data_IF_362382128139
#
_entry.id   IF_362382128139
#
_cell.length_a   1.000
_cell.length_b   1.000
_cell.length_c   1.000
_cell.angle_alpha   90.00
_cell.angle_beta   90.00
_cell.angle_gamma   90.00
#
_symmetry.space_group_name_H-M   'P 1'
#
loop_
_entity.id
_entity.type
_entity.pdbx_description
1 polymer ?
#
# COMPACT_ATOMS: atom_id res chain seq x y z
N UNK A 1 -11.10 11.80 -13.57
CA UNK A 1 -11.55 10.57 -14.62
C UNK A 1 -11.50 9.55 -12.94
N UNK A 2 -12.62 8.54 -12.63
CA UNK A 2 -12.99 7.80 -12.27
C UNK A 2 -11.68 6.71 -11.93
N UNK A 3 -10.63 6.36 -10.42
CA UNK A 3 -10.02 5.70 -10.61
C UNK A 3 -11.29 4.66 -9.85
N UNK A 4 -11.74 3.45 -10.99
CA UNK A 4 -12.68 2.34 -10.41
C UNK A 4 -11.30 1.68 -10.00
N UNK A 5 -11.74 1.76 -8.26
CA UNK A 5 -11.13 0.20 -7.83
C UNK A 5 -12.00 -0.93 -7.72
N UNK A 6 -11.76 -1.78 -7.94
CA UNK A 6 -12.54 -2.68 -9.02
C UNK A 6 -12.98 -3.85 -7.34
N UNK A 7 -13.89 -4.23 -6.97
CA UNK A 7 -14.47 -4.86 -5.95
C UNK A 7 -13.67 -6.35 -6.06
N UNK A 8 -13.18 -6.77 -4.91
CA UNK A 8 -12.60 -8.02 -4.71
C UNK A 8 -13.06 -9.13 -5.31
N UNK A 9 -14.65 -9.02 -5.72
CA UNK A 9 -15.42 -9.81 -6.84
C UNK A 9 -15.16 -10.27 -7.91
N UNK A 10 -14.14 -9.18 -8.52
CA UNK A 10 -13.31 -9.40 -10.00
C UNK A 10 -12.34 -10.38 -9.98
N UNK A 11 -11.62 -10.63 -8.90
CA UNK A 11 -10.49 -10.89 -8.47
C UNK A 11 -10.76 -12.70 -8.91
N UNK A 12 -10.73 -12.86 -10.36
CA UNK A 12 -10.68 -14.22 -10.97
C UNK A 12 -10.03 -14.79 -11.01
N UNK A 13 -9.76 -16.26 -10.13
CA UNK A 13 -9.10 -17.02 -10.67
C UNK A 13 -8.93 -17.27 -12.02
N UNK A 14 -7.86 -17.48 -12.81
CA UNK A 14 -7.96 -17.42 -14.25
C UNK A 14 -8.86 -18.56 -14.54
N UNK A 15 -9.91 -18.43 -15.63
CA UNK A 15 -10.82 -19.63 -16.21
C UNK A 15 -10.25 -20.20 -16.87
N UNK A 16 -9.27 -21.32 -16.22
CA UNK A 16 -8.36 -22.77 -16.54
C UNK A 16 -8.84 -23.64 -15.57
N UNK A 17 -9.64 -23.59 -14.56
CA UNK A 17 -10.50 -24.63 -14.04
C UNK A 17 -11.82 -24.57 -13.51
N UNK A 18 -12.78 -25.10 -14.02
CA UNK A 18 -13.82 -25.62 -13.18
C UNK A 18 -13.68 -26.52 -12.40
N UNK A 19 -13.79 -26.18 -11.41
CA UNK A 19 -13.30 -26.95 -10.20
C UNK A 19 -14.31 -28.24 -10.06
N UNK A 20 -14.06 -29.54 -10.46
CA UNK A 20 -15.05 -30.44 -10.26
C UNK A 20 -15.82 -31.00 -9.46
N UNK A 21 -15.19 -30.68 -8.02
CA UNK A 21 -15.85 -30.83 -7.18
C UNK A 21 -15.44 -29.44 -5.37
N UNK A 22 -15.46 -28.51 -5.79
CA UNK A 22 -15.04 -27.23 -5.02
C UNK A 22 -16.99 -27.38 -3.55
N UNK A 23 -16.41 -26.90 -2.56
CA UNK A 23 -17.52 -27.04 -1.56
C UNK A 23 -17.19 -25.34 -1.47
N UNK A 24 -18.82 -24.29 -1.78
CA UNK A 24 -18.84 -23.23 -1.56
C UNK A 24 -19.85 -22.53 -0.55
N UNK A 25 -19.33 -21.88 0.58
CA UNK A 25 -20.28 -21.26 1.41
C UNK A 25 -20.01 -19.87 1.35
N UNK A 26 -21.64 -19.09 1.62
CA UNK A 26 -21.44 -17.86 1.94
C UNK A 26 -22.47 -17.34 3.80
N UNK A 27 -22.13 -16.69 3.95
CA UNK A 27 -22.44 -16.05 5.35
C UNK A 27 -22.47 -14.52 5.33
N UNK A 28 -23.80 -13.69 5.91
CA UNK A 28 -23.77 -12.42 6.08
C UNK A 28 -24.47 -12.38 7.48
N UNK A 29 -23.94 -11.52 8.19
CA UNK A 29 -24.83 -11.70 9.60
C UNK A 29 -23.92 -10.57 10.27
N UNK A 30 -25.12 -9.43 10.44
CA UNK A 30 -24.44 -8.28 11.65
C UNK A 30 -23.53 -7.61 10.93
N UNK A 31 -22.45 -6.76 10.12
CA UNK A 31 -21.96 -6.84 9.55
C UNK A 31 -20.98 -7.50 9.32
N UNK A 32 -20.62 -9.19 9.19
CA UNK A 32 -20.01 -9.90 9.07
C UNK A 32 -20.23 -10.09 7.78
N UNK A 33 -19.21 -10.51 6.62
CA UNK A 33 -19.53 -11.23 5.24
C UNK A 33 -18.19 -12.16 5.42
N UNK A 34 -19.04 -13.11 5.30
CA UNK A 34 -17.79 -14.85 5.12
C UNK A 34 -18.32 -15.19 3.75
N UNK A 35 -17.09 -15.52 2.93
CA UNK A 35 -16.97 -16.57 1.66
C UNK A 35 -16.28 -17.24 1.71
N UNK A 36 -16.47 -18.67 1.86
CA UNK A 36 -15.52 -19.57 1.82
C UNK A 36 -15.57 -20.90 0.41
N UNK A 37 -14.28 -20.60 -0.51
CA UNK A 37 -14.36 -21.88 -1.18
C UNK A 37 -13.41 -23.17 -1.10
N UNK A 38 -13.46 -24.08 -0.82
CA UNK A 38 -13.10 -25.35 -0.53
C UNK A 38 -12.87 -26.21 -1.35
N UNK A 39 -11.19 -26.67 -1.79
CA UNK A 39 -11.15 -27.86 -2.83
C UNK A 39 -10.47 -29.01 -1.83
N UNK A 40 -10.79 -30.07 -2.13
CA UNK A 40 -10.40 -31.20 -1.39
C UNK A 40 -10.93 -32.03 -0.15
N UNK A 41 -12.41 -31.23 0.02
CA UNK A 41 -13.44 -31.35 1.04
C UNK A 41 -14.52 -31.95 0.53
N UNK A 42 -15.35 -33.21 0.32
CA UNK A 42 -15.96 -33.85 -0.03
C UNK A 42 -17.54 -33.07 0.67
N UNK A 43 -18.44 -32.68 -0.39
CA UNK A 43 -19.81 -32.48 0.06
C UNK A 43 -20.51 -32.88 1.58
N UNK A 44 -20.71 -33.93 1.48
CA UNK A 44 -20.90 -34.67 2.81
C UNK A 44 -20.15 -34.70 4.07
N UNK A 45 -18.75 -34.83 3.74
CA UNK A 45 -17.81 -34.01 5.15
C UNK A 45 -18.46 -32.48 5.52
N UNK A 46 -18.42 -31.66 4.48
CA UNK A 46 -18.79 -30.17 4.40
C UNK A 46 -20.07 -30.19 5.15
N UNK A 47 -21.43 -31.17 5.20
CA UNK A 47 -22.78 -31.01 5.27
C UNK A 47 -22.59 -31.50 7.08
N UNK A 48 -20.97 -32.34 6.96
CA UNK A 48 -21.46 -32.95 8.92
C UNK A 48 -21.26 -32.26 9.78
N UNK A 49 -20.33 -31.37 8.98
CA UNK A 49 -19.47 -30.26 10.16
C UNK A 49 -20.64 -28.93 9.77
N UNK A 50 -21.24 -28.48 8.53
CA UNK A 50 -21.97 -27.25 8.85
C UNK A 50 -22.80 -26.79 10.17
N UNK A 51 -23.57 -28.02 11.04
CA UNK A 51 -24.44 -27.47 12.15
C UNK A 51 -23.27 -26.43 13.67
N UNK A 52 -22.13 -27.20 13.47
CA UNK A 52 -21.01 -26.79 14.32
C UNK A 52 -19.97 -25.81 13.99
N UNK A 53 -19.49 -25.77 12.24
CA UNK A 53 -19.37 -24.40 11.39
C UNK A 53 -20.09 -22.89 12.22
N UNK A 54 -21.81 -23.38 11.67
CA UNK A 54 -22.61 -22.27 12.26
C UNK A 54 -22.47 -21.73 13.35
N UNK A 55 -22.37 -22.81 13.95
CA UNK A 55 -22.36 -22.76 15.96
C UNK A 55 -21.19 -22.16 16.34
N UNK A 56 -19.94 -22.45 16.07
CA UNK A 56 -18.67 -21.86 16.41
C UNK A 56 -19.18 -20.17 15.24
N UNK A 57 -19.13 -20.05 14.33
CA UNK A 57 -19.14 -18.98 13.48
C UNK A 57 -19.85 -17.83 14.52
N UNK A 58 -20.60 -17.82 14.61
CA UNK A 58 -21.75 -17.12 15.81
C UNK A 58 -21.38 -17.01 16.98
N UNK A 59 -20.20 -17.89 17.56
CA UNK A 59 -19.55 -17.59 18.96
C UNK A 59 -17.82 -16.49 18.47
N UNK A 60 -17.71 -17.00 17.36
CA UNK A 60 -16.11 -16.45 16.64
C UNK A 60 -16.12 -14.96 16.83
N UNK A 61 -16.52 -14.51 17.45
CA UNK A 61 -16.65 -12.90 17.78
C UNK A 61 -15.62 -12.65 18.24
N UNK A 62 -14.25 -12.07 18.03
CA UNK A 62 -13.27 -11.49 18.44
C UNK A 62 -13.73 -11.02 19.65
N UNK A 63 -13.18 -10.84 20.72
CA UNK A 63 -13.46 -10.48 21.86
C UNK A 63 -13.34 -8.69 21.35
N UNK A 64 -14.19 -7.59 22.07
CA UNK A 64 -13.82 -6.56 22.01
C UNK A 64 -12.61 -5.92 22.49
N UNK A 65 -12.14 -6.12 24.16
CA UNK A 65 -10.71 -6.37 24.32
C UNK A 65 -9.74 -6.24 23.32
N UNK A 66 -9.44 -7.78 22.72
CA UNK A 66 -8.49 -8.56 22.08
C UNK A 66 -8.27 -7.54 20.93
N UNK A 67 -9.38 -7.31 20.23
CA UNK A 67 -9.08 -6.52 18.90
C UNK A 67 -8.92 -4.95 19.53
N UNK A 68 -9.26 -4.40 20.42
CA UNK A 68 -8.50 -2.82 20.62
C UNK A 68 -7.11 -3.08 21.21
N UNK A 69 -6.65 -4.21 21.49
CA UNK A 69 -5.25 -3.84 21.97
C UNK A 69 -4.59 -4.22 20.86
N UNK A 70 -4.97 -5.20 19.59
CA UNK A 70 -4.13 -5.57 18.46
C UNK A 70 -4.50 -4.12 17.93
N UNK A 71 -5.05 -3.45 17.98
CA UNK A 71 -5.49 -1.95 17.09
C UNK A 71 -4.67 -1.02 17.67
N UNK A 72 -4.35 -0.88 19.20
CA UNK A 72 -3.64 0.19 19.55
C UNK A 72 -2.40 -0.17 19.63
N UNK A 73 -2.07 -1.43 19.42
CA UNK A 73 -0.40 -1.92 19.31
C UNK A 73 -0.28 -1.37 17.73
N UNK A 74 -0.74 -1.60 16.56
CA UNK A 74 -0.75 -1.69 15.46
C UNK A 74 -0.50 -0.06 15.15
N UNK A 75 -1.40 0.98 15.98
CA UNK A 75 -1.52 2.30 15.93
C UNK A 75 -0.51 2.61 16.28
N UNK A 76 0.49 2.28 17.46
CA UNK A 76 2.02 2.61 18.16
C UNK A 76 2.98 2.18 16.96
N UNK A 77 2.85 0.84 16.33
CA UNK A 77 4.28 0.67 15.47
C UNK A 77 3.71 1.78 14.24
N UNK A 78 2.38 2.20 13.58
CA UNK A 78 2.44 2.64 12.45
C UNK A 78 2.49 3.32 12.22
N UNK A 79 2.98 4.30 13.15
CA UNK A 79 3.19 6.29 13.50
C UNK A 79 1.73 6.72 13.65
N UNK A 80 0.65 6.11 13.46
CA UNK A 80 -0.74 6.68 14.06
C UNK A 80 -1.31 6.80 12.36
N UNK A 81 -1.15 6.33 11.81
CA UNK A 81 -1.61 5.99 10.21
C UNK A 81 -2.87 5.40 10.38
N UNK A 82 -3.13 4.38 11.05
CA UNK A 82 -4.65 3.80 10.96
C UNK A 82 -5.16 4.09 12.64
N UNK A 83 -5.83 3.81 12.89
CA UNK A 83 -6.70 3.71 14.26
C UNK A 83 -8.18 3.78 14.26
N UNK A 84 -8.15 2.70 15.23
CA UNK A 84 -9.69 1.79 15.33
C UNK A 84 -10.55 2.77 16.72
N UNK A 85 -10.13 3.93 16.73
CA UNK A 85 -10.72 4.91 17.59
C UNK A 85 -11.95 5.63 17.21
N UNK A 86 -11.34 5.89 15.97
CA UNK A 86 -12.02 6.78 15.74
C UNK A 86 -13.76 6.24 15.21
N UNK A 87 -14.33 5.64 15.60
CA UNK A 87 -16.02 5.68 15.61
C UNK A 87 -16.76 6.41 15.79
N UNK A 88 -16.37 6.89 16.97
CA UNK A 88 -17.73 8.35 16.68
C UNK A 88 -17.14 9.54 15.90
N UNK A 89 -16.22 9.87 15.05
CA UNK A 89 -15.77 10.78 13.94
C UNK A 89 -16.56 9.95 12.82
N UNK A 90 -16.57 8.35 12.55
CA UNK A 90 -17.05 7.68 11.78
C UNK A 90 -18.63 7.91 11.74
N UNK A 91 -19.30 8.06 12.91
CA UNK A 91 -21.09 8.28 13.11
C UNK A 91 -20.93 10.04 13.14
N UNK A 92 -20.23 10.51 12.66
CA UNK A 92 -20.74 11.81 12.68
C UNK A 92 -20.55 11.69 10.98
N UNK A 93 -20.12 11.53 10.47
CA UNK A 93 -20.01 11.34 8.89
C UNK A 93 -20.92 10.75 8.00
N UNK A 94 -21.44 9.63 8.80
CA UNK A 94 -22.67 9.14 8.83
C UNK A 94 -24.41 9.68 8.96
N UNK A 95 -23.71 10.65 10.26
CA UNK A 95 -25.34 11.73 10.47
C UNK A 95 -25.15 13.03 8.89
N UNK A 96 -23.87 13.41 8.87
CA UNK A 96 -23.00 14.07 7.50
C UNK A 96 -24.12 13.33 6.15
N UNK A 97 -24.18 12.11 5.76
CA UNK A 97 -24.03 11.62 5.13
C UNK A 97 -25.92 11.90 4.93
N UNK A 98 -26.57 11.22 6.44
CA UNK A 98 -28.07 11.35 6.28
C UNK A 98 -28.51 12.75 6.61
N UNK A 99 -27.68 13.65 6.67
CA UNK A 99 -28.19 15.42 6.79
C UNK A 99 -27.69 15.61 5.46
N UNK A 100 -27.13 15.35 4.69
CA UNK A 100 -26.51 15.76 3.07
C UNK A 100 -25.59 17.29 3.62
N UNK A 101 -25.03 17.04 4.77
CA UNK A 101 -24.18 18.60 5.37
C UNK A 101 -22.87 18.02 5.67
N UNK A 102 -21.88 18.89 5.09
CA UNK A 102 -20.51 18.61 5.46
C UNK A 102 -20.35 18.30 6.96
N UNK A 103 -19.67 17.86 8.00
CA UNK A 103 -18.91 18.26 9.59
C UNK A 103 -18.41 19.81 9.24
N UNK A 104 -18.43 20.23 9.98
CA UNK A 104 -17.41 21.61 10.36
C UNK A 104 -16.13 20.69 10.60
N UNK A 105 -14.37 21.03 9.81
CA UNK A 105 -13.49 20.76 9.39
C UNK A 105 -12.47 20.97 10.72
N UNK A 106 -13.10 22.11 11.14
CA UNK A 106 -12.06 22.40 12.39
C UNK A 106 -12.31 21.89 14.23
N UNK A 107 -14.06 21.71 14.07
CA UNK A 107 -14.45 20.91 14.86
C UNK A 107 -13.88 19.57 15.07
N UNK A 108 -14.04 18.78 13.88
CA UNK A 108 -13.78 17.55 13.56
C UNK A 108 -12.13 17.10 13.85
N UNK A 109 -11.36 17.82 13.47
CA UNK A 109 -9.91 17.97 13.79
C UNK A 109 -9.94 17.93 15.10
N UNK A 110 -10.37 18.78 15.82
CA UNK A 110 -10.02 19.12 17.36
C UNK A 110 -10.74 17.94 18.18
N UNK A 111 -12.35 17.11 17.56
CA UNK A 111 -12.43 16.00 18.94
C UNK A 111 -11.58 14.86 18.00
N UNK A 112 -11.08 14.91 16.85
CA UNK A 112 -10.07 13.81 16.64
C UNK A 112 -9.20 13.70 17.75
N UNK A 113 -8.30 14.45 17.23
CA UNK A 113 -7.16 15.06 17.88
C UNK A 113 -7.41 14.56 19.62
N UNK A 114 -8.31 15.23 20.42
CA UNK A 114 -8.83 14.44 22.14
C UNK A 114 -8.85 12.91 21.23
N UNK A 115 -9.79 12.90 21.03
CA UNK A 115 -9.39 11.00 20.94
C UNK A 115 -8.33 10.25 21.37
N UNK A 116 -7.37 10.82 20.21
CA UNK A 116 -6.04 9.86 19.53
C UNK A 116 -4.95 10.45 20.48
N UNK A 117 -5.46 11.64 21.51
CA UNK A 117 -4.45 11.56 22.92
C UNK A 117 -4.64 11.10 24.17
N UNK A 118 -5.98 10.44 23.97
CA UNK A 118 -6.72 9.27 24.93
C UNK A 118 -5.23 8.73 25.87
N UNK A 119 -5.44 8.48 27.04
CA UNK A 119 -4.33 7.61 27.47
C UNK A 119 -5.31 6.37 27.92
N UNK A 120 -5.47 5.02 26.93
CA UNK A 120 -5.83 3.93 27.14
C UNK A 120 -5.33 3.04 28.19
N UNK A 121 -6.27 2.16 28.77
CA UNK A 121 -5.69 0.92 29.27
C UNK A 121 -7.16 -0.07 29.21
N UNK A 122 -7.17 -1.31 29.48
CA UNK A 122 -8.13 -2.16 29.22
C UNK A 122 -9.67 -1.84 29.99
N UNK A 123 -8.94 -0.95 31.75
CA UNK A 123 -9.87 -0.36 32.40
C UNK A 123 -10.67 0.44 31.30
N UNK A 124 -10.85 1.52 30.69
CA UNK A 124 -11.01 2.93 29.80
C UNK A 124 -11.54 2.32 28.32
N UNK A 125 -11.74 1.31 27.54
CA UNK A 125 -11.79 1.11 25.96
C UNK A 125 -13.30 2.07 26.16
N UNK A 126 -14.23 1.68 27.06
CA UNK A 126 -15.58 2.49 27.08
C UNK A 126 -15.09 3.78 26.66
N UNK A 127 -14.55 4.66 27.02
CA UNK A 127 -14.16 6.16 26.96
C UNK A 127 -13.91 6.22 25.73
N UNK A 128 -14.31 5.36 24.50
CA UNK A 128 -13.78 5.49 23.03
C UNK A 128 -15.03 4.99 22.39
N UNK A 129 -15.89 4.97 21.08
CA UNK A 129 -16.42 4.34 20.42
C UNK A 129 -15.67 3.37 19.03
N UNK A 130 -15.26 2.49 19.29
CA UNK A 130 -14.60 1.82 18.17
C UNK A 130 -15.45 1.65 16.68
N UNK A 131 -14.14 1.67 15.94
CA UNK A 131 -14.29 0.90 14.86
C UNK A 131 -13.70 0.03 14.82
N UNK A 132 -14.15 -1.20 14.48
CA UNK A 132 -13.20 -2.72 14.52
C UNK A 132 -13.99 -3.46 13.54
N UNK A 133 -14.93 -3.33 12.86
CA UNK A 133 -15.99 -4.07 11.95
C UNK A 133 -14.20 -4.59 10.95
N UNK A 134 -13.70 -3.54 10.06
CA UNK A 134 -13.14 -4.40 8.96
C UNK A 134 -11.55 -5.19 9.67
N UNK A 135 -11.02 -4.85 11.03
CA UNK A 135 -10.21 -5.50 11.57
C UNK A 135 -10.95 -6.72 11.61
N UNK A 136 -12.19 -6.95 12.38
CA UNK A 136 -13.06 -8.56 13.02
C UNK A 136 -12.97 -8.96 11.98
N UNK A 137 -13.13 -8.60 10.61
CA UNK A 137 -13.02 -9.46 9.20
C UNK A 137 -12.16 -10.02 8.84
N UNK A 138 -11.06 -9.21 9.26
CA UNK A 138 -9.40 -9.80 8.98
C UNK A 138 -9.18 -10.76 9.70
N UNK A 139 -9.51 -10.46 11.06
CA UNK A 139 -9.26 -12.11 11.60
C UNK A 139 -10.08 -13.18 11.51
N UNK A 140 -11.41 -12.75 11.64
CA UNK A 140 -12.29 -14.49 11.07
C UNK A 140 -11.69 -15.09 9.87
N UNK A 141 -10.93 -14.40 9.56
CA UNK A 141 -10.31 -15.32 7.94
C UNK A 141 -8.94 -15.75 8.83
N UNK A 142 -8.53 -15.77 9.35
CA UNK A 142 -6.95 -16.25 9.94
C UNK A 142 -7.59 -17.09 11.06
N UNK A 143 -8.87 -16.95 11.76
CA UNK A 143 -9.64 -17.76 12.75
C UNK A 143 -10.19 -19.41 11.94
N UNK A 144 -10.85 -19.12 10.96
CA UNK A 144 -11.54 -19.50 9.89
C UNK A 144 -10.10 -20.69 9.64
N UNK A 145 -9.55 -20.16 8.81
CA UNK A 145 -8.04 -20.79 7.94
C UNK A 145 -7.57 -22.28 9.17
N UNK A 146 -7.28 -21.24 10.32
CA UNK A 146 -7.08 -22.30 11.14
C UNK A 146 -8.20 -23.59 11.64
N UNK A 147 -9.33 -23.19 11.87
CA UNK A 147 -10.41 -24.22 11.99
C UNK A 147 -10.22 -25.07 10.36
N UNK A 148 -10.58 -24.51 9.60
CA UNK A 148 -10.76 -25.81 8.53
C UNK A 148 -9.74 -26.62 8.13
N UNK A 149 -8.29 -25.50 8.38
CA UNK A 149 -7.23 -27.07 8.42
C UNK A 149 -7.14 -27.68 9.58
N UNK A 150 -8.11 -27.57 10.56
CA UNK A 150 -7.69 -28.96 11.97
C UNK A 150 -8.71 -29.95 11.00
N UNK A 151 -10.09 -28.85 10.96
CA UNK A 151 -10.89 -30.16 10.62
C UNK A 151 -11.14 -30.78 9.50
N UNK A 152 -10.03 -30.12 7.85
CA UNK A 152 -10.08 -31.04 7.05
C UNK A 152 -8.25 -31.25 6.55
N UNK A 153 -7.61 -32.72 7.10
CA UNK A 153 -6.66 -32.89 6.88
C UNK A 153 -6.15 -33.18 5.36
N UNK A 154 -7.12 -33.67 4.84
CA UNK A 154 -6.78 -33.35 3.36
C UNK A 154 -7.12 -32.27 2.66
N UNK A 155 -7.47 -30.80 3.26
CA UNK A 155 -7.77 -29.73 2.46
C UNK A 155 -6.73 -29.61 1.10
N UNK A 156 -7.20 -29.39 0.02
CA UNK A 156 -6.06 -29.21 -0.95
C UNK A 156 -5.88 -27.00 -1.21
N UNK A 157 -7.10 -26.70 -0.83
CA UNK A 157 -6.91 -25.64 -1.72
C UNK A 157 -8.37 -25.06 -0.87
N UNK A 158 -8.11 -23.32 -0.13
CA UNK A 158 -8.99 -22.65 0.83
C UNK A 158 -8.56 -21.12 -0.10
N UNK A 159 -9.98 -20.71 -0.12
CA UNK A 159 -9.93 -19.14 -0.54
C UNK A 159 -11.12 -18.23 0.38
N UNK A 160 -10.66 -17.60 0.87
CA UNK A 160 -11.49 -17.00 2.16
C UNK A 160 -11.67 -15.60 1.76
N UNK A 161 -13.08 -15.22 1.97
CA UNK A 161 -12.84 -13.22 1.65
C UNK A 161 -13.74 -12.96 2.49
N UNK A 162 -13.30 -11.99 3.45
CA UNK A 162 -14.36 -10.89 3.67
C UNK A 162 -14.11 -9.64 3.92
N UNK A 163 -15.12 -8.71 3.39
CA UNK A 163 -14.88 -7.42 3.45
C UNK A 163 -13.70 -7.06 2.14
N UNK A 164 -12.43 -5.93 2.72
CA UNK A 164 -11.27 -5.97 1.60
C UNK A 164 -10.54 -6.86 2.35
N UNK A 165 -10.73 -7.79 2.62
CA UNK A 165 -9.58 -9.10 2.76
C UNK A 165 -10.21 -10.50 1.76
N UNK A 166 -8.75 -11.13 1.73
CA UNK A 166 -8.96 -12.29 0.98
C UNK A 166 -8.00 -12.73 1.80
N UNK A 167 -7.56 -14.49 2.06
CA UNK A 167 -7.25 -15.41 2.54
C UNK A 167 -6.84 -16.60 1.17
N UNK A 168 -5.92 -16.64 1.09
CA UNK A 168 -5.35 -17.96 -0.05
C UNK A 168 -4.78 -19.13 0.74
N UNK A 169 -4.75 -19.78 0.42
CA UNK A 169 -4.04 -21.47 0.61
C UNK A 169 -4.13 -22.48 -0.24
N UNK A 170 -3.28 -22.82 -0.45
CA UNK A 170 -3.24 -24.22 -1.44
C UNK A 170 -1.96 -24.99 -0.84
N UNK A 171 -2.10 -26.13 -1.03
CA UNK A 171 -1.16 -27.63 -1.18
C UNK A 171 -0.02 -27.69 -1.84
N UNK A 172 -0.55 -27.35 -3.08
CA UNK A 172 0.35 -26.74 -4.39
C UNK A 172 1.04 -25.99 -4.08
N UNK A 173 2.49 -25.91 -4.93
CA UNK A 173 3.43 -25.32 -5.01
C UNK A 173 3.38 -23.61 -5.30
N UNK A 174 2.29 -23.24 -6.27
CA UNK A 174 1.91 -22.17 -6.59
C UNK A 174 0.48 -21.94 -7.47
N UNK A 175 -0.29 -20.92 -6.87
CA UNK A 175 -1.73 -20.90 -7.37
C UNK A 175 -1.36 -19.33 -7.74
N UNK A 176 -2.15 -19.67 -9.20
CA UNK A 176 -1.72 -17.85 -10.01
C UNK A 176 -3.57 -17.63 -9.56
N UNK A 177 -3.05 -16.08 -9.40
CA UNK A 177 -3.99 -15.03 -9.08
C UNK A 177 -3.86 -13.39 -9.77
N UNK A 178 -5.30 -13.37 -10.38
CA UNK A 178 -5.04 -12.02 -11.25
C UNK A 178 -6.07 -11.02 -10.10
N UNK A 179 -5.28 -10.16 -10.23
CA UNK A 179 -5.43 -8.41 -9.22
C UNK A 179 -5.83 -7.86 -10.49
N UNK A 180 -6.83 -8.07 -11.50
CA UNK A 180 -7.14 -7.18 -12.46
C UNK A 180 -6.40 -6.88 -13.67
N UNK A 181 -6.96 -6.00 -14.64
CA UNK A 181 -6.59 -5.52 -15.64
C UNK A 181 -5.61 -4.66 -16.18
N UNK A 182 -5.21 -3.90 -14.84
CA UNK A 182 -5.01 -2.25 -15.19
C UNK A 182 -3.25 -2.60 -15.29
N UNK A 183 -2.86 -3.38 -15.25
CA UNK A 183 -1.24 -3.98 -15.15
C UNK A 183 -1.17 -5.27 -14.99
N UNK A 184 -1.71 -6.15 -16.07
CA UNK A 184 -1.20 -7.91 -15.93
C UNK A 184 0.14 -7.84 -15.38
N UNK A 185 1.19 -7.67 -15.48
CA UNK A 185 2.28 -8.50 -15.41
C UNK A 185 2.71 -8.07 -13.94
N UNK A 186 2.10 -6.92 -12.77
CA UNK A 186 2.46 -6.64 -11.75
C UNK A 186 1.25 -7.42 -11.01
N UNK A 187 0.10 -7.97 -11.70
CA UNK A 187 -0.89 -8.29 -11.06
C UNK A 187 -1.23 -10.13 -11.16
N UNK A 188 -0.34 -10.53 -12.02
CA UNK A 188 -0.22 -12.48 -12.04
C UNK A 188 0.69 -12.80 -10.88
N UNK A 189 0.52 -13.08 -10.12
CA UNK A 189 1.05 -13.57 -8.31
C UNK A 189 0.81 -15.04 -8.43
N UNK A 190 2.21 -15.94 -8.03
CA UNK A 190 2.28 -16.77 -7.68
C UNK A 190 2.44 -17.16 -6.04
N UNK A 191 1.29 -17.77 -5.36
CA UNK A 191 1.13 -17.63 -4.47
C UNK A 191 0.55 -19.12 -3.64
N UNK A 192 1.13 -19.88 -2.17
CA UNK A 192 1.29 -21.33 -1.63
C UNK A 192 0.71 -20.93 -0.93
N UNK A 193 0.49 -20.01 0.46
CA UNK A 193 -0.24 -19.64 1.53
C UNK A 193 0.11 -18.08 1.71
N UNK A 194 -0.94 -16.94 1.38
CA UNK A 194 -1.14 -15.92 1.62
C UNK A 194 -2.00 -15.09 1.96
N UNK A 195 -1.86 -14.49 3.10
CA UNK A 195 -3.35 -13.12 2.92
C UNK A 195 -3.42 -11.64 2.46
N UNK A 196 -4.38 -11.52 1.13
CA UNK A 196 -4.44 -10.37 0.62
C UNK A 196 -5.48 -9.02 1.49
N UNK A 197 -5.04 -7.92 1.73
CA UNK A 197 -6.23 -6.99 1.92
C UNK A 197 -6.02 -5.68 0.50
N UNK A 198 -7.11 -5.17 0.68
CA UNK A 198 -6.90 -3.82 -0.33
C UNK A 198 -7.51 -2.83 0.82
N UNK A 199 -6.89 -1.47 0.35
CA UNK A 199 -7.45 -0.37 1.09
C UNK A 199 -8.81 0.28 0.89
N UNK A 200 -9.54 0.22 1.93
CA UNK A 200 -11.13 1.03 2.16
C UNK A 200 -11.35 2.03 1.18
N UNK A 201 -12.28 2.32 -0.07
CA UNK A 201 -12.65 3.26 -0.61
C UNK A 201 -13.84 3.18 -0.72
N UNK A 202 -14.44 3.94 -1.09
CA UNK A 202 -15.99 4.47 -1.53
C UNK A 202 -16.23 3.34 -2.36
N UNK A 203 -15.66 2.84 -3.29
CA UNK A 203 -15.89 1.66 -4.51
C UNK A 203 -16.20 0.03 -3.48
N UNK A 204 -14.83 -0.18 -2.47
CA UNK A 204 -14.21 -1.42 -2.38
C UNK A 204 -15.15 -1.63 -0.97
N UNK A 205 -16.07 -0.14 -0.20
CA UNK A 205 -16.57 -0.30 1.36
C UNK A 205 -17.53 0.54 0.95
N UNK A 206 -18.80 0.28 1.45
CA UNK A 206 -19.44 1.75 1.43
C UNK A 206 -19.08 3.19 1.71
N UNK A 207 -18.50 3.89 1.12
CA UNK A 207 -18.70 5.37 1.90
C UNK A 207 -19.29 6.58 2.09
N UNK A 208 -19.41 7.74 2.67
CA UNK A 208 -19.79 8.50 3.11
C UNK A 208 -20.49 9.50 1.90
N UNK A 209 -21.95 9.09 1.37
CA UNK A 209 -22.66 10.35 0.37
C UNK A 209 -22.93 11.39 1.17
N UNK A 210 -22.04 12.47 0.64
CA UNK A 210 -22.89 13.72 1.09
C UNK A 210 -22.93 14.56 -0.50
N UNK A 211 -24.01 14.96 -0.66
CA UNK A 211 -24.26 16.07 -1.99
C UNK A 211 -23.85 14.92 -3.69
N UNK A 212 -23.13 15.62 -4.40
CA UNK A 212 -22.68 15.04 -5.05
C UNK A 212 -21.54 14.19 -5.18
N UNK A 213 -20.67 13.63 -3.62
CA UNK A 213 -19.23 13.69 -3.24
C UNK A 213 -19.66 12.61 -2.72
N UNK A 214 -19.06 11.30 -2.93
CA UNK A 214 -18.63 10.00 -2.32
C UNK A 214 -17.04 9.95 -1.59
N UNK A 215 -16.97 10.44 -0.03
CA UNK A 215 -16.00 10.03 0.67
C UNK A 215 -15.81 8.69 0.59
N UNK A 216 -14.34 8.53 0.91
CA UNK A 216 -13.79 7.41 1.45
C UNK A 216 -14.43 7.06 3.12
N UNK A 217 -14.59 5.73 3.45
CA UNK A 217 -14.79 5.63 4.65
C UNK A 217 -13.40 5.51 5.91
N UNK A 218 -12.25 5.41 4.97
CA UNK A 218 -11.35 5.66 5.76
C UNK A 218 -11.19 6.65 6.27
N UNK A 219 -10.32 7.07 7.63
CA UNK A 219 -10.97 8.39 7.75
C UNK A 219 -8.85 8.59 8.60
N UNK A 220 -8.38 9.81 7.76
CA UNK A 220 -6.84 9.88 8.69
C UNK A 220 -7.53 10.10 10.23
N UNK A 221 -5.93 9.61 10.92
CA UNK A 221 -6.55 9.96 12.28
C UNK A 221 -5.85 11.29 13.12
N UNK A 222 -5.01 12.27 11.95
CA UNK A 222 -4.11 13.48 12.33
C UNK A 222 -5.87 14.55 11.79
N UNK A 223 -6.59 14.51 11.72
CA UNK A 223 -7.88 14.98 11.53
C UNK A 223 -9.07 14.83 11.14
N UNK A 224 -9.37 13.42 11.12
CA UNK A 224 -10.62 12.85 11.16
C UNK A 224 -10.98 12.76 9.84
N UNK A 225 -10.75 13.62 8.85
CA UNK A 225 -11.26 13.56 7.20
C UNK A 225 -10.92 12.66 6.79
N UNK A 226 -12.07 12.17 5.86
CA UNK A 226 -11.85 10.91 5.22
C UNK A 226 -10.25 11.30 4.20
N UNK A 227 -9.97 10.24 3.57
CA UNK A 227 -8.70 9.80 2.70
C UNK A 227 -9.23 9.93 1.27
N UNK A 228 -8.60 11.29 0.96
CA UNK A 228 -9.65 12.03 -0.21
C UNK A 228 -8.56 11.50 -1.28
N UNK A 229 -7.23 11.89 -1.23
CA UNK A 229 -6.13 11.67 -2.57
C UNK A 229 -4.55 10.79 -2.05
N UNK A 230 -4.84 9.47 -1.08
CA UNK A 230 -3.92 8.85 -0.70
C UNK A 230 -4.13 7.86 -1.50
N UNK A 231 -2.64 6.92 -1.96
CA UNK A 231 -2.69 5.93 -2.87
C UNK A 231 -3.48 4.62 -1.93
N UNK A 232 -3.91 3.71 -2.94
CA UNK A 232 -4.80 2.57 -2.96
C UNK A 232 -3.56 1.36 -2.96
N UNK A 233 -3.89 0.59 -1.58
CA UNK A 233 -3.09 -0.44 -1.46
C UNK A 233 -3.77 -1.56 -1.79
N UNK A 234 -2.77 -2.51 -2.47
CA UNK A 234 -3.04 -4.05 -2.22
C UNK A 234 -1.58 -4.53 -1.49
N UNK A 235 -1.76 -5.25 -0.38
CA UNK A 235 -0.90 -5.68 0.61
C UNK A 235 -1.25 -7.41 0.43
N UNK A 236 0.00 -7.86 0.43
CA UNK A 236 0.39 -9.44 0.70
C UNK A 236 0.78 -9.69 1.92
N UNK A 237 0.24 -10.45 3.24
CA UNK A 237 1.37 -10.82 3.96
C UNK A 237 1.18 -12.45 4.32
N UNK A 238 1.51 -12.53 5.98
CA UNK A 238 1.06 -14.20 6.10
C UNK A 238 0.17 -14.24 6.77
N UNK A 239 -0.84 -13.20 7.28
CA UNK A 239 -2.34 -13.25 8.00
C UNK A 239 -2.53 -12.39 7.60
N UNK A 240 -3.88 -12.26 7.19
CA UNK A 240 -5.19 -10.96 6.79
C UNK A 240 -5.52 -10.21 7.93
N UNK A 241 -5.13 -10.06 9.29
CA UNK A 241 -4.68 -9.07 9.99
C UNK A 241 -3.79 -8.33 10.16
N UNK A 242 -2.90 -8.93 9.44
CA UNK A 242 -1.52 -7.69 8.92
C UNK A 242 -1.79 -7.20 7.70
N UNK A 243 -2.30 -7.85 6.86
CA UNK A 243 -2.82 -7.40 5.45
C UNK A 243 -3.54 -6.18 5.32
N UNK A 244 -4.58 -6.60 6.41
CA UNK A 244 -5.51 -5.31 6.24
C UNK A 244 -5.16 -4.03 7.13
N UNK A 245 -4.61 -4.25 7.99
CA UNK A 245 -4.05 -3.24 8.87
C UNK A 245 -2.86 -2.58 8.25
N UNK A 246 -2.09 -2.48 7.46
CA UNK A 246 -0.90 -2.35 5.92
C UNK A 246 -1.22 -1.36 5.14
N UNK A 247 -2.40 -2.39 4.72
CA UNK A 247 -3.18 -1.55 3.70
C UNK A 247 -3.98 -0.60 3.85
N UNK A 248 -4.66 -0.34 5.13
CA UNK A 248 -5.30 0.95 5.61
C UNK A 248 -4.68 2.11 5.96
N UNK A 249 -3.02 1.57 6.30
CA UNK A 249 -2.18 2.43 6.81
C UNK A 249 -1.31 3.21 5.87
N UNK A 250 -1.10 2.14 4.44
CA UNK A 250 -0.74 2.47 3.63
C UNK A 250 -1.08 4.14 2.79
N UNK A 251 -2.63 3.76 2.39
CA UNK A 251 -2.87 5.12 1.89
C UNK A 251 -3.20 6.24 2.68
N UNK A 252 -2.41 6.73 3.77
CA UNK A 252 -1.94 7.58 4.28
C UNK A 252 -0.62 7.71 5.08
N UNK A 253 0.51 7.16 4.73
CA UNK A 253 1.63 7.38 4.81
C UNK A 253 1.98 7.77 3.91
N UNK A 254 3.23 8.55 3.25
CA UNK A 254 3.89 8.72 2.36
C UNK A 254 4.82 7.35 1.84
N UNK A 255 4.79 7.43 0.52
CA UNK A 255 5.85 6.33 0.25
C UNK A 255 6.74 5.71 0.88
N UNK A 256 7.89 6.44 1.43
CA UNK A 256 8.99 5.76 1.66
C UNK A 256 8.88 5.44 2.95
N UNK A 257 7.66 5.87 4.26
CA UNK A 257 7.34 5.25 5.39
C UNK A 257 6.35 3.98 5.49
N UNK A 258 5.75 4.27 4.07
CA UNK A 258 5.22 2.81 3.60
C UNK A 258 5.57 1.75 3.33
N UNK A 259 6.80 2.07 2.16
CA UNK A 259 7.68 0.53 2.07
C UNK A 259 8.65 0.37 3.18
N UNK A 260 9.15 1.23 3.89
CA UNK A 260 9.44 0.85 5.54
C UNK A 260 8.74 0.08 6.61
N UNK A 261 7.36 0.50 6.65
CA UNK A 261 6.47 0.05 7.17
C UNK A 261 6.34 -1.92 6.97
N UNK A 262 5.99 -1.89 5.21
CA UNK A 262 5.94 -3.27 5.09
C UNK A 262 6.99 -3.84 4.59
N UNK A 263 7.96 -3.31 4.68
CA UNK A 263 9.17 -4.47 5.19
C UNK A 263 9.51 -5.14 6.32
N UNK A 264 9.01 -4.23 7.46
CA UNK A 264 8.78 -4.42 8.71
C UNK A 264 8.09 -5.72 9.51
N UNK A 265 6.87 -5.52 8.52
CA UNK A 265 5.81 -6.53 8.76
C UNK A 265 6.28 -7.83 7.78
N UNK A 266 7.08 -8.08 7.09
CA UNK A 266 7.66 -9.19 6.21
C UNK A 266 6.77 -9.15 5.32
N UNK A 267 5.24 -7.79 4.71
CA UNK A 267 5.09 -8.08 3.56
C UNK A 267 5.28 -7.77 2.39
N UNK A 268 4.49 -7.52 1.47
CA UNK A 268 4.41 -7.28 -0.06
C UNK A 268 3.48 -5.87 -0.26
N UNK A 269 3.28 -4.95 -0.89
CA UNK A 269 2.48 -3.84 -1.34
C UNK A 269 2.72 -3.70 -3.05
N UNK A 270 1.57 -3.23 -3.08
CA UNK A 270 1.44 -2.29 -5.06
C UNK A 270 0.37 -1.41 -4.26
N UNK A 271 1.16 -0.17 -3.94
CA UNK A 271 0.24 1.06 -4.39
C UNK A 271 0.12 1.76 -5.57
N UNK A 272 -1.41 2.09 -6.04
CA UNK A 272 -1.75 2.71 -7.31
C UNK A 272 -2.42 4.20 -6.35
N UNK A 273 -1.59 5.29 -7.44
CA UNK A 273 -1.85 6.78 -7.09
C UNK A 273 -2.82 6.97 -8.16
N UNK A 274 -4.04 8.31 -7.46
CA UNK A 274 -4.82 8.69 -8.47
C UNK A 274 -4.49 9.03 -10.07
N UNK A 275 -3.34 9.46 -9.61
CA UNK A 275 -2.11 9.86 -11.02
C UNK A 275 -2.46 8.73 -11.92
N UNK A 276 -2.55 7.72 -11.80
CA UNK A 276 -2.43 6.14 -12.15
C UNK A 276 -1.26 5.38 -12.42
N UNK A 277 -0.51 6.36 -11.42
CA UNK A 277 0.96 5.75 -11.04
C UNK A 277 0.84 4.13 -10.17
N UNK A 278 2.09 3.51 -10.68
CA UNK A 278 2.26 2.19 -9.67
C UNK A 278 3.27 2.04 -8.68
N UNK A 279 3.40 1.95 -8.04
CA UNK A 279 4.72 1.89 -6.60
C UNK A 279 4.42 0.27 -5.85
N UNK A 280 5.63 -0.54 -6.48
CA UNK A 280 5.69 -1.85 -5.56
C UNK A 280 6.59 -2.00 -4.66
N UNK A 281 6.56 -2.64 -3.33
CA UNK A 281 7.82 -2.64 -2.47
C UNK A 281 8.64 -4.04 -3.00
N UNK A 282 10.29 -4.00 -2.81
CA UNK A 282 10.86 -5.04 -3.41
C UNK A 282 10.38 -6.41 -3.31
N UNK A 283 9.83 -6.83 -2.44
CA UNK A 283 9.11 -7.97 -2.05
C UNK A 283 7.79 -8.60 -2.87
N UNK A 284 7.16 -7.40 -3.24
CA UNK A 284 6.32 -7.65 -4.00
C UNK A 284 6.66 -8.07 -5.66
N UNK A 285 7.83 -8.04 -5.83
CA UNK A 285 8.19 -8.72 -6.63
C UNK A 285 8.33 -10.34 -6.68
N UNK A 286 8.55 -10.72 -5.94
CA UNK A 286 9.29 -12.00 -5.28
C UNK A 286 7.91 -13.19 -5.71
N UNK A 287 6.50 -12.41 -5.51
CA UNK A 287 5.34 -12.87 -5.87
C UNK A 287 5.01 -13.08 -7.35
N UNK A 288 5.34 -12.26 -8.08
CA UNK A 288 5.12 -12.51 -9.70
C UNK A 288 5.16 -13.37 -10.18
N UNK A 289 3.78 -14.54 -11.21
CA UNK A 289 3.97 -15.42 -12.23
C UNK A 289 5.53 -14.93 -13.05
N UNK A 290 5.79 -14.41 -13.69
CA UNK A 290 7.17 -14.02 -14.10
C UNK A 290 8.05 -13.39 -13.21
N UNK A 291 9.08 -14.94 -13.07
CA UNK A 291 10.19 -14.91 -12.62
C UNK A 291 11.31 -14.62 -13.18
N UNK A 292 11.42 -13.98 -14.64
CA UNK A 292 12.45 -13.39 -15.49
C UNK A 292 12.37 -11.94 -14.45
N UNK A 293 13.55 -11.90 -13.55
CA UNK A 293 14.08 -11.13 -13.14
C UNK A 293 14.75 -10.80 -13.58
N UNK A 294 15.33 -9.30 -13.37
CA UNK A 294 16.33 -8.88 -13.60
C UNK A 294 17.41 -8.88 -11.85
N UNK A 295 18.10 -10.04 -12.39
CA UNK A 295 19.13 -10.22 -11.58
C UNK A 295 20.35 -8.99 -10.90
N UNK A 296 20.08 -7.88 -11.72
CA UNK A 296 20.64 -6.90 -11.32
C UNK A 296 19.88 -5.64 -10.86
N UNK A 297 20.83 -4.94 -9.94
CA UNK A 297 20.04 -3.67 -9.36
C UNK A 297 21.16 -2.96 -9.43
N UNK A 298 20.52 -1.70 -9.83
CA UNK A 298 21.29 -0.32 -9.78
C UNK A 298 21.69 0.36 -8.55
N UNK A 299 22.65 0.17 -7.63
CA UNK A 299 22.90 1.21 -6.39
C UNK A 299 22.99 2.82 -7.72
N UNK A 300 22.06 3.76 -6.97
CA UNK A 300 22.61 5.39 -7.27
C UNK A 300 23.17 5.92 -6.04
N UNK A 301 24.04 6.48 -5.94
CA UNK A 301 24.54 7.00 -4.49
C UNK A 301 24.91 8.85 -5.36
N UNK A 302 23.74 9.41 -4.24
CA UNK A 302 24.28 11.34 -4.54
C UNK A 302 24.55 11.90 -2.77
N UNK A 303 25.50 13.12 -3.23
CA UNK A 303 25.54 13.32 -2.52
C UNK A 303 25.06 15.32 -2.02
N UNK A 304 24.40 15.56 -0.82
CA UNK A 304 23.68 17.21 -0.63
C UNK A 304 25.21 17.26 0.17
N UNK A 305 25.75 18.84 -0.57
CA UNK A 305 26.54 19.20 0.49
C UNK A 305 26.29 19.84 1.37
N UNK A 306 26.56 20.20 2.77
CA UNK A 306 26.81 21.08 3.43
C UNK A 306 27.03 23.28 3.61
N UNK A 307 25.64 23.82 3.45
CA UNK A 307 25.89 25.26 3.27
C UNK A 307 26.23 25.69 4.91
N UNK A 308 26.82 26.68 4.65
CA UNK A 308 27.30 27.26 6.13
C UNK A 308 26.75 28.62 6.26
N UNK A 309 25.17 28.36 5.74
CA UNK A 309 24.08 29.25 6.03
C UNK A 309 22.94 29.43 6.67
N UNK A 310 22.68 30.91 8.02
CA UNK A 310 21.99 30.87 8.89
C UNK A 310 20.81 30.30 8.99
N UNK A 311 20.54 30.90 7.39
CA UNK A 311 18.88 29.92 6.68
C UNK A 311 19.10 28.94 5.66
N UNK A 312 19.68 28.05 6.33
CA UNK A 312 20.03 26.98 5.35
C UNK A 312 18.66 26.09 5.08
N UNK A 313 17.95 26.05 4.06
CA UNK A 313 16.04 25.52 3.72
C UNK A 313 16.89 24.12 3.35
N UNK A 314 16.09 22.79 3.87
CA UNK A 314 16.74 21.72 3.55
C UNK A 314 16.02 21.35 1.64
N UNK A 315 16.87 20.90 1.17
CA UNK A 315 16.88 20.69 -0.92
C UNK A 315 15.63 20.04 -0.90
N UNK A 316 15.35 20.34 -2.12
CA UNK A 316 13.98 19.25 -2.53
C UNK A 316 14.37 18.47 -3.84
N UNK A 317 14.73 17.05 -4.12
CA UNK A 317 15.56 16.24 -4.85
C UNK A 317 14.57 15.56 -5.36
N UNK A 318 14.60 15.24 -7.03
CA UNK A 318 14.33 14.48 -7.63
C UNK A 318 15.05 13.76 -8.78
N UNK A 319 14.99 12.06 -8.26
CA UNK A 319 15.46 11.45 -9.11
C UNK A 319 14.75 10.53 -10.12
N UNK A 320 15.35 10.31 -11.59
CA UNK A 320 14.13 10.04 -12.27
C UNK A 320 14.59 9.29 -13.42
N UNK A 321 14.65 8.55 -14.62
CA UNK A 321 14.84 8.05 -15.33
C UNK A 321 14.00 8.68 -17.08
N UNK A 322 14.64 8.32 -17.97
CA UNK A 322 14.03 8.94 -19.39
C UNK A 322 14.62 7.95 -20.52
N UNK A 323 13.88 7.71 -21.16
CA UNK A 323 14.48 6.72 -22.61
C UNK A 323 14.78 8.33 -23.58
N UNK A 324 15.81 7.64 -24.70
CA UNK A 324 15.98 8.43 -25.65
C UNK A 324 15.51 9.64 -26.09
N UNK A 325 14.28 9.36 -26.61
CA UNK A 325 13.15 10.16 -26.64
C UNK A 325 12.80 11.23 -25.31
N UNK A 326 13.40 11.05 -24.54
CA UNK A 326 13.09 12.09 -23.30
C UNK A 326 12.05 11.66 -22.47
N UNK A 327 11.07 10.61 -22.98
CA UNK A 327 10.22 10.40 -22.29
C UNK A 327 10.56 9.50 -20.76
N UNK A 328 9.67 9.80 -19.95
CA UNK A 328 10.09 9.41 -18.46
C UNK A 328 9.37 8.05 -18.33
N UNK A 329 10.30 7.13 -17.80
CA UNK A 329 10.55 5.55 -17.75
C UNK A 329 10.08 5.13 -16.03
N UNK A 330 10.79 5.68 -15.26
CA UNK A 330 10.66 5.53 -13.56
C UNK A 330 11.17 6.71 -12.83
N UNK A 331 10.93 6.65 -11.93
CA UNK A 331 10.48 7.77 -11.52
C UNK A 331 11.55 7.19 -9.87
N UNK A 332 12.12 7.95 -8.81
CA UNK A 332 13.20 6.62 -8.19
C UNK A 332 13.08 7.54 -7.02
N UNK A 333 13.45 8.35 -7.08
CA UNK A 333 12.78 9.48 -5.36
C UNK A 333 12.62 10.55 -5.84
N UNK A 334 11.60 11.05 -4.71
CA UNK A 334 11.51 12.49 -4.54
C UNK A 334 11.07 12.93 -3.53
N UNK A 335 11.67 14.19 -3.09
CA UNK A 335 11.43 14.28 -1.49
C UNK A 335 12.04 16.07 -1.62
N UNK A 336 11.10 16.31 -0.32
CA UNK A 336 10.83 17.87 -0.34
C UNK A 336 9.55 18.14 0.78
N UNK A 337 8.74 19.01 1.56
CA UNK A 337 8.45 19.45 1.76
C UNK A 337 7.10 19.92 1.88
N UNK A 338 6.82 21.34 1.37
CA UNK A 338 5.87 21.97 1.07
C UNK A 338 5.51 21.54 -1.01
N UNK A 339 4.56 21.07 -1.77
CA UNK A 339 4.09 21.41 -2.54
C UNK A 339 4.42 22.46 -3.16
N UNK A 340 4.51 23.72 -3.69
CA UNK A 340 4.72 24.85 -4.02
C UNK A 340 6.40 24.66 -4.67
N UNK A 341 7.12 24.16 -3.82
CA UNK A 341 8.23 24.33 -4.13
C UNK A 341 8.83 23.17 -5.06
N UNK A 342 8.05 22.41 -5.16
CA UNK A 342 8.33 21.55 -5.88
C UNK A 342 8.33 21.54 -7.61
N UNK A 343 7.95 23.04 -8.24
CA UNK A 343 7.78 23.97 -9.17
C UNK A 343 9.29 24.57 -9.31
N UNK A 344 10.29 24.51 -8.49
CA UNK A 344 11.75 24.58 -8.41
C UNK A 344 12.36 23.86 -8.82
N UNK A 345 11.88 22.16 -8.94
CA UNK A 345 12.51 21.54 -9.90
C UNK A 345 11.87 21.27 -11.34
N UNK A 346 12.38 22.36 -11.56
CA UNK A 346 11.63 23.33 -13.19
C UNK A 346 12.09 21.80 -14.72
N UNK A 347 12.79 21.32 -14.18
CA UNK A 347 12.95 20.42 -15.24
C UNK A 347 11.83 18.74 -15.00
N UNK A 348 11.62 18.91 -13.87
CA UNK A 348 10.74 17.29 -13.51
C UNK A 348 9.39 17.97 -13.22
N UNK A 349 9.60 19.17 -13.15
CA UNK A 349 8.39 19.84 -12.86
C UNK A 349 7.26 19.62 -14.21
N UNK A 350 7.84 20.21 -15.66
CA UNK A 350 7.30 20.21 -17.06
C UNK A 350 7.03 18.65 -17.59
N UNK A 351 8.00 17.48 -16.59
CA UNK A 351 7.95 16.58 -17.20
C UNK A 351 7.00 15.46 -16.86
N UNK A 352 7.46 15.61 -14.88
CA UNK A 352 6.16 14.14 -14.62
C UNK A 352 5.49 15.34 -13.09
N UNK A 353 6.06 16.37 -12.88
CA UNK A 353 4.49 16.82 -11.76
C UNK A 353 3.64 17.97 -12.06
N UNK A 354 3.81 18.23 -13.16
CA UNK A 354 2.44 19.43 -13.61
C UNK A 354 1.12 18.92 -13.96
N UNK A 355 1.35 17.29 -14.58
CA UNK A 355 0.21 16.64 -13.94
C UNK A 355 -0.46 16.56 -13.09
N UNK A 356 -0.28 16.42 -11.90
CA UNK A 356 -0.85 15.37 -10.55
C UNK A 356 -0.10 16.77 -9.66
N UNK A 357 -0.23 18.12 -9.04
CA UNK A 357 0.24 18.46 -8.60
C UNK A 357 -0.26 18.65 -7.02
N UNK A 358 -1.33 18.05 -6.63
CA UNK A 358 -2.27 17.73 -5.50
C UNK A 358 -1.75 16.64 -4.80
N UNK A 359 -0.75 15.52 -5.62
CA UNK A 359 -0.65 14.31 -5.31
C UNK A 359 0.91 13.90 -4.85
N UNK A 360 1.28 15.17 -5.36
CA UNK A 360 3.26 15.46 -4.73
C UNK A 360 3.43 14.98 -3.80
N UNK A 361 2.85 15.74 -2.58
CA UNK A 361 3.20 15.38 -1.09
C UNK A 361 2.94 14.07 -1.21
N UNK A 362 2.00 13.06 -1.71
CA UNK A 362 1.97 11.14 -1.35
C UNK A 362 3.49 10.52 -1.74
N UNK A 363 3.65 11.03 -3.06
CA UNK A 363 4.62 10.27 -4.12
C UNK A 363 6.25 10.73 -3.49
N UNK A 364 6.12 12.30 -2.62
CA UNK A 364 7.41 12.40 -2.10
C UNK A 364 7.54 12.10 -0.51
N UNK A 365 8.95 11.95 -0.29
CA UNK A 365 9.37 11.16 0.83
C UNK A 365 10.29 12.86 1.82
N UNK A 366 10.29 12.17 3.07
CA UNK A 366 11.18 13.09 3.95
C UNK A 366 12.09 14.08 3.23
N UNK A 367 12.11 15.18 3.70
CA UNK A 367 13.53 16.27 3.27
C UNK A 367 14.69 15.46 3.77
N UNK A 368 15.66 15.78 3.11
CA UNK A 368 17.48 15.20 3.08
C UNK A 368 18.17 16.05 4.10
N UNK A 369 18.94 16.32 5.05
CA UNK A 369 20.13 17.07 5.58
C UNK A 369 21.37 16.90 4.35
N UNK A 370 22.74 17.46 4.64
CA UNK A 370 23.51 17.64 3.88
C UNK A 370 24.03 16.05 4.19
N UNK A 371 24.55 15.66 3.29
CA UNK A 371 25.34 13.81 3.22
C UNK A 371 25.24 12.90 2.33
N UNK A 372 25.34 11.65 2.21
CA UNK A 372 25.19 10.61 0.72
C UNK A 372 23.80 10.00 1.15
N UNK A 373 23.35 9.72 0.04
CA UNK A 373 22.40 9.29 0.08
C UNK A 373 21.99 8.54 -0.84
N UNK A 374 21.52 6.84 -0.91
CA UNK A 374 21.49 5.64 -1.53
C UNK A 374 20.71 5.30 -2.38
N UNK A 375 19.93 5.37 -3.17
CA UNK A 375 18.74 4.20 -3.88
C UNK A 375 18.97 3.38 -4.63
N UNK A 376 18.27 2.10 -4.30
CA UNK A 376 18.48 0.98 -5.57
C UNK A 376 17.83 1.06 -6.73
N UNK A 377 17.74 0.64 -7.70
CA UNK A 377 16.87 0.14 -8.61
C UNK A 377 16.75 -1.04 -9.23
N UNK A 378 16.09 -1.64 -9.19
CA UNK A 378 15.53 -3.19 -9.32
C UNK A 378 15.51 -3.67 -11.67
N UNK A 379 15.86 -2.44 -12.32
CA UNK A 379 15.38 -2.32 -13.57
C UNK A 379 14.36 -2.50 -14.02
N UNK A 380 13.44 -1.94 -13.75
CA UNK A 380 11.93 -2.03 -14.04
C UNK A 380 11.22 -0.58 -14.24
N UNK A 381 10.31 -0.55 -15.26
CA UNK A 381 9.84 0.97 -15.32
C UNK A 381 9.05 1.37 -14.42
N UNK A 382 8.18 2.29 -14.65
CA UNK A 382 7.18 2.81 -13.07
C UNK A 382 6.11 1.96 -13.32
N UNK A 383 5.73 1.12 -14.52
CA UNK A 383 4.66 0.02 -14.72
C UNK A 383 5.03 -1.41 -14.22
N UNK A 384 6.61 -1.79 -13.58
CA UNK A 384 7.45 -2.82 -12.80
C UNK A 384 7.59 -3.85 -13.87
N UNK A 385 7.14 -3.51 -15.63
CA UNK A 385 8.21 -4.66 -16.13
C UNK A 385 9.51 -4.28 -16.41
N UNK A 386 9.79 -5.66 -16.83
CA UNK A 386 11.39 -5.26 -16.85
C UNK A 386 11.80 -4.36 -18.14
N UNK A 387 12.94 -3.76 -17.51
CA UNK A 387 13.45 -2.80 -18.96
C UNK A 387 13.70 -3.35 -19.73
N UNK A 388 14.09 -3.23 -21.09
CA UNK A 388 14.93 -4.02 -22.18
C UNK A 388 16.40 -3.22 -21.99
N UNK A 389 17.21 -4.03 -22.08
CA UNK A 389 18.32 -3.06 -22.20
C UNK A 389 18.73 -2.36 -23.05
N UNK A 390 19.44 -1.10 -23.11
CA UNK A 390 19.78 0.07 -23.80
C UNK A 390 19.59 1.42 -23.77
N UNK A 391 19.75 2.21 -24.43
CA UNK A 391 20.42 3.98 -23.47
C UNK A 391 19.04 4.40 -22.85
N UNK A 392 19.72 4.99 -21.98
CA UNK A 392 18.67 5.65 -20.85
C UNK A 392 19.64 6.39 -20.03
N UNK A 393 18.51 7.73 -19.74
CA UNK A 393 19.09 9.08 -19.40
C UNK A 393 18.42 8.39 -17.70
N UNK A 394 19.63 9.15 -16.35
CA UNK A 394 19.25 9.50 -15.41
C UNK A 394 19.47 10.46 -15.21
N UNK A 395 18.78 11.22 -14.09
CA UNK A 395 17.93 12.80 -14.00
C UNK A 395 18.14 13.18 -12.60
N UNK A 396 19.23 13.89 -12.06
CA UNK A 396 19.16 14.88 -10.77
C UNK A 396 18.58 15.93 -10.15
N UNK A 397 17.86 16.17 -9.85
CA UNK A 397 17.65 17.74 -9.51
C UNK A 397 17.66 17.90 -8.27
N UNK A 398 18.16 19.08 -7.97
CA UNK A 398 18.06 19.62 -7.04
C UNK A 398 17.51 21.29 -7.07
N UNK A 399 16.94 21.54 -5.86
CA UNK A 399 16.48 23.02 -5.50
C UNK A 399 16.30 23.27 -4.26
N UNK A 400 16.85 24.70 -3.57
CA UNK A 400 16.90 24.75 -2.41
C UNK A 400 15.55 25.90 -2.49
N UNK A 401 14.82 26.06 -1.32
CA UNK A 401 13.95 27.00 -1.01
C UNK A 401 14.66 28.85 -0.96
N UNK A 402 14.50 29.56 -1.95
CA UNK A 402 15.28 30.39 -2.22
C UNK A 402 16.86 30.86 -2.23
N UNK A 403 17.48 29.63 -2.56
CA UNK A 403 18.66 29.00 -2.64
C UNK A 403 19.17 28.42 -4.16
N UNK A 404 20.29 27.69 -4.23
CA UNK A 404 20.70 27.39 -5.69
C UNK A 404 19.36 26.04 -6.61
N UNK A 405 20.03 25.75 -7.65
CA UNK A 405 19.18 24.98 -8.47
C UNK A 405 20.51 24.46 -8.84
N UNK A 406 20.37 23.59 -9.34
CA UNK A 406 21.10 21.97 -9.74
C UNK A 406 20.40 20.91 -10.61
N UNK A 407 20.72 21.02 -11.83
CA UNK A 407 20.21 19.81 -12.35
C UNK A 407 21.11 18.73 -13.49
N UNK A 408 21.71 17.52 -12.72
CA UNK A 408 22.26 17.09 -13.81
C UNK A 408 21.63 16.00 -14.24
N UNK A 409 22.75 15.14 -15.99
CA UNK A 409 22.26 14.04 -16.33
C UNK A 409 23.27 13.24 -16.49
N UNK A 410 23.24 12.18 -16.52
CA UNK A 410 23.85 10.77 -16.38
C UNK A 410 23.30 9.81 -17.76
N UNK A 411 24.46 9.60 -18.25
CA UNK A 411 24.12 8.41 -19.50
C UNK A 411 23.88 7.47 -18.73
N UNK A 412 22.61 6.33 -18.93
CA UNK A 412 23.11 5.12 -18.30
C UNK A 412 22.70 4.16 -19.35
N UNK A 413 23.57 3.40 -19.99
CA UNK A 413 23.75 2.27 -20.58
C UNK A 413 23.36 1.11 -19.91
N UNK A 414 21.86 0.70 -19.96
CA UNK A 414 21.61 -0.42 -19.05
C UNK A 414 21.52 -1.51 -20.18
N UNK A 415 22.70 -2.40 -19.25
CA UNK A 415 23.08 -4.07 -20.07
C UNK A 415 23.77 -4.67 -18.89
N UNK A 416 23.89 -5.80 -18.93
CA UNK A 416 24.59 -6.78 -17.91
C UNK A 416 25.87 -6.10 -17.37
N UNK A 417 26.39 -5.80 -18.19
CA UNK A 417 28.48 -5.65 -17.94
C UNK A 417 28.06 -3.80 -17.47
N UNK A 418 27.39 -2.94 -17.34
CA UNK A 418 26.96 -1.81 -17.12
C UNK A 418 28.35 -1.12 -16.16
N UNK A 419 29.74 -0.38 -16.62
CA UNK A 419 30.67 0.04 -15.60
C UNK A 419 30.23 1.22 -14.85
N UNK A 420 30.67 0.96 -13.75
CA UNK A 420 30.54 2.16 -12.97
C UNK A 420 30.70 3.42 -13.57
N UNK A 421 29.46 4.39 -13.25
CA UNK A 421 29.44 6.03 -13.72
C UNK A 421 30.08 7.01 -12.61
N UNK A 422 30.49 8.12 -12.56
CA UNK A 422 30.28 9.23 -11.82
C UNK A 422 30.17 10.40 -12.68
N UNK A 423 30.15 11.30 -11.79
CA UNK A 423 30.10 12.28 -12.09
C UNK A 423 29.54 13.93 -10.69
N UNK A 424 30.28 14.62 -10.75
CA UNK A 424 30.49 15.48 -9.89
C UNK A 424 29.64 16.87 -10.22
N UNK A 425 28.64 16.76 -8.96
CA UNK A 425 27.82 18.78 -8.98
C UNK A 425 28.88 19.41 -8.86
N UNK A 426 28.06 20.52 -9.33
CA UNK A 426 29.09 22.34 -9.39
C UNK A 426 28.38 22.79 -7.98
N UNK A 427 27.47 22.72 -7.55
CA UNK A 427 27.10 23.53 -6.47
C UNK A 427 26.11 22.90 -5.06
N UNK A 428 24.75 22.49 -6.01
CA UNK A 428 23.63 21.77 -5.06
C UNK A 428 23.77 20.54 -4.70
N UNK A 429 24.77 19.79 -5.78
CA UNK A 429 25.02 18.39 -5.77
C UNK A 429 26.49 18.06 -5.71
N UNK A 430 26.49 17.09 -5.12
CA UNK A 430 28.29 16.65 -4.76
C UNK A 430 28.25 15.20 -5.65
N UNK A 431 28.96 14.26 -5.27
CA UNK A 431 29.88 13.30 -6.28
C UNK A 431 28.40 12.53 -6.65
N UNK A 432 27.90 12.34 -7.46
CA UNK A 432 26.81 11.28 -8.17
C UNK A 432 27.12 10.00 -8.63
N UNK A 433 26.98 8.75 -8.14
CA UNK A 433 27.87 7.48 -8.86
C UNK A 433 26.54 6.75 -9.12
N UNK A 434 27.24 5.83 -10.09
CA UNK A 434 25.85 4.82 -10.64
C UNK A 434 26.76 3.41 -10.57
N UNK A 435 26.57 2.69 -10.13
CA UNK A 435 26.85 0.87 -9.63
C UNK A 435 25.56 -0.30 -9.70
N UNK A 436 26.54 -1.13 -10.47
CA UNK A 436 25.61 -2.54 -10.66
C UNK A 436 25.74 -3.43 -8.93
N UNK A 437 25.10 -3.89 -8.79
CA UNK A 437 25.09 -4.53 -7.59
C UNK A 437 25.06 -6.18 -7.80
N UNK A 438 25.36 -6.92 -7.60
CA UNK A 438 25.47 -8.19 -7.77
C UNK A 438 24.66 -8.82 -6.68
N UNK A 439 23.59 -9.11 -7.11
CA UNK A 439 22.85 -10.18 -6.09
C UNK A 439 23.54 -11.08 -4.70
N UNK A 440 24.46 -12.02 -5.81
CA UNK A 440 25.59 -12.75 -5.33
C UNK A 440 26.76 -12.12 -4.43
N UNK A 441 26.82 -11.89 -3.16
CA UNK A 441 28.00 -11.53 -2.53
C UNK A 441 28.95 -12.94 -2.70
#
# INVERSE_FOLDING_TARGET
MKAFVWPLTLLSLCPALVLADTVSYQQTSAGLQLKLQLEGVSQKDWQARLPEFQHWLSAAKATDPELIQLCELWRAQSQQSYSCRLGAIAQQWQQAAKNQALPDRVELRRQTRAIEQLDLSEANYNAVTWQLDGLANARLLDDVATLLKSWFPQLKQMDLESGVSRLLWSDALSTELSLGTEQPLLQQLQLSSIALAQTETADTSMGYKVSYRTFSPLLKPSEGWPVEYGPTATVLAKDAVTAYLLAQSLAVLDLKQGQQLTEQQGAAALLKTDSANWYATESWYNYLADKSQSSQQLQISYQLPKFNDGNYKRPYVSVWLTDQQKKPVRQLSLVGLQSRWYQELSHWWRRLGRKNPEQIDQIAGATQKPGTYQLQWDGRDQQGAVMPWGQYQLHLEVAREHGGHEHLTLPLNWQADLKPAELQGEAELGLVRLQLQSKDG
#
